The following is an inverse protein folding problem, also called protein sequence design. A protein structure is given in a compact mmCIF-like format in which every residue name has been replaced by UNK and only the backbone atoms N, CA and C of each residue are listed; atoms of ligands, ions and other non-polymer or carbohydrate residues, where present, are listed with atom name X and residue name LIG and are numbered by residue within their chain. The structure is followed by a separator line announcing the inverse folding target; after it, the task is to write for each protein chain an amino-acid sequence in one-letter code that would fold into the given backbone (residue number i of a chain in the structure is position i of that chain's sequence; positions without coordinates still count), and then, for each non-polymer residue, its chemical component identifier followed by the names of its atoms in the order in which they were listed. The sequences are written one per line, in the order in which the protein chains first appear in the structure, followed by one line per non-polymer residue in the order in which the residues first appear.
data_IF_391625880826
#
_entry.id   IF_391625880826
#
_cell.length_a   1.000
_cell.length_b   1.000
_cell.length_c   1.000
_cell.angle_alpha   90.00
_cell.angle_beta   90.00
_cell.angle_gamma   90.00
#
_symmetry.space_group_name_H-M   'P 1'
#
loop_
_entity.id
_entity.type
_entity.pdbx_description
1 polymer ?
#
# COMPACT_ATOMS: atom_id res chain seq x y z
N UNK A 1 -3.20 -6.09 -12.37
CA UNK A 1 -3.24 -5.95 -10.73
C UNK A 1 -4.54 -5.95 -10.20
N UNK A 2 -4.64 -6.12 -8.77
CA UNK A 2 -6.00 -5.05 -8.50
C UNK A 2 -5.71 -4.40 -7.58
N UNK A 3 -6.14 -3.38 -7.40
CA UNK A 3 -6.72 -2.13 -6.47
C UNK A 3 -7.37 -2.99 -5.88
N UNK A 4 -7.28 -2.85 -4.22
CA UNK A 4 -8.07 -2.73 -3.17
C UNK A 4 -8.06 -1.79 -2.49
N UNK A 5 -9.18 -0.78 -2.76
CA UNK A 5 -9.18 0.43 -1.92
C UNK A 5 -9.45 0.41 -0.49
N UNK A 6 -10.43 -0.82 -0.20
CA UNK A 6 -10.51 -0.90 1.29
C UNK A 6 -9.27 -1.57 2.35
N UNK A 7 -8.43 -2.41 1.60
CA UNK A 7 -7.36 -2.58 2.03
C UNK A 7 -6.56 -1.51 2.07
N UNK A 8 -6.53 -0.18 1.23
CA UNK A 8 -5.27 0.60 1.75
C UNK A 8 -5.68 1.37 2.64
N UNK A 9 -4.26 1.50 2.87
CA UNK A 9 -4.35 2.38 4.71
C UNK A 9 -4.03 3.64 4.35
N UNK A 10 -3.57 4.56 3.03
CA UNK A 10 -3.88 5.38 2.95
C UNK A 10 -5.33 6.27 2.38
N UNK A 11 -6.53 5.01 2.57
CA UNK A 11 -7.63 5.06 2.22
C UNK A 11 -8.62 6.24 3.29
N UNK A 12 -8.65 7.49 2.98
CA UNK A 12 -9.05 8.83 3.18
C UNK A 12 -8.21 9.64 3.35
N UNK A 13 -6.84 9.76 4.31
CA UNK A 13 -6.27 10.78 4.06
C UNK A 13 -5.39 11.14 2.71
N UNK A 14 -5.07 10.35 2.07
CA UNK A 14 -4.53 10.16 0.85
C UNK A 14 -5.33 9.89 -0.89
N UNK A 15 -6.59 9.91 -0.52
CA UNK A 15 -7.53 9.91 -1.59
C UNK A 15 -7.56 10.96 -2.50
N UNK A 16 -7.77 12.04 -1.65
CA UNK A 16 -7.55 13.43 -2.33
C UNK A 16 -6.79 14.02 -3.52
N UNK A 17 -5.57 12.80 -3.25
CA UNK A 17 -4.64 13.18 -4.02
C UNK A 17 -3.95 12.15 -5.15
N UNK A 18 -4.89 11.25 -4.60
CA UNK A 18 -4.90 9.73 -5.55
C UNK A 18 -5.20 9.67 -7.18
N UNK A 19 -4.20 9.42 -7.58
CA UNK A 19 -4.45 8.66 -9.16
C UNK A 19 -5.39 8.19 -9.50
N UNK A 20 -6.39 7.42 -8.87
CA UNK A 20 -7.61 6.71 -8.57
C UNK A 20 -9.16 7.87 -8.58
N UNK A 21 -8.59 8.46 -7.38
CA UNK A 21 -9.74 9.46 -8.14
C UNK A 21 -10.17 10.85 -8.78
N UNK A 22 -8.53 11.43 -9.41
CA UNK A 22 -8.49 12.11 -10.47
C UNK A 22 -8.81 11.78 -11.60
N UNK A 23 -8.40 10.56 -12.05
CA UNK A 23 -8.70 9.98 -13.48
C UNK A 23 -9.91 9.35 -13.77
N UNK A 24 -10.75 8.64 -13.00
CA UNK A 24 -11.54 8.04 -12.93
C UNK A 24 -13.14 7.95 -12.34
N UNK A 25 -12.79 9.77 -11.41
CA UNK A 25 -13.65 10.70 -11.35
C UNK A 25 -14.86 10.05 -10.09
N UNK A 26 -13.99 9.25 -9.44
CA UNK A 26 -14.50 8.49 -8.18
C UNK A 26 -15.17 9.43 -6.80
N UNK A 27 -15.84 10.46 -6.71
CA UNK A 27 -16.55 11.24 -6.00
C UNK A 27 -17.21 10.11 -5.00
N UNK A 28 -16.79 10.42 -3.98
CA UNK A 28 -17.14 10.28 -2.52
C UNK A 28 -17.59 8.88 -2.12
N UNK A 29 -18.19 7.83 -3.41
CA UNK A 29 -18.15 6.48 -3.21
C UNK A 29 -17.60 5.44 -4.46
N UNK A 30 -16.18 5.24 -3.29
CA UNK A 30 -15.13 4.61 -4.36
C UNK A 30 -15.93 3.08 -4.28
N UNK A 31 -15.48 2.33 -5.87
CA UNK A 31 -15.99 1.19 -5.87
C UNK A 31 -15.00 -0.20 -5.82
N UNK A 32 -15.37 -1.01 -4.92
CA UNK A 32 -14.51 -1.52 -3.73
C UNK A 32 -13.04 -2.42 -4.26
N UNK A 33 -13.68 -2.64 -5.65
CA UNK A 33 -12.17 -2.98 -6.36
C UNK A 33 -12.01 -2.34 -7.66
N UNK A 34 -10.86 -2.49 -7.80
CA UNK A 34 -10.23 -1.78 -9.76
C UNK A 34 -9.53 -2.58 -9.92
N UNK A 35 -9.46 -3.21 -11.07
CA UNK A 35 -8.55 -4.15 -11.92
C UNK A 35 -7.54 -2.82 -12.97
N UNK A 36 -6.81 -3.03 -12.85
CA UNK A 36 -6.06 -2.06 -13.74
C UNK A 36 -4.68 -3.39 -14.26
N UNK A 37 -4.61 -3.44 -15.59
CA UNK A 37 -3.43 -4.38 -16.24
C UNK A 37 -2.25 -3.41 -16.01
N UNK A 38 -0.82 -4.14 -16.89
CA UNK A 38 0.02 -3.62 -16.36
C UNK A 38 0.45 -2.46 -17.69
N UNK A 39 -0.22 -2.22 -18.88
CA UNK A 39 -0.19 -1.82 -19.59
C UNK A 39 -0.92 -0.17 -19.44
N UNK A 40 -2.06 -0.42 -18.98
CA UNK A 40 -2.87 0.65 -17.79
C UNK A 40 -1.78 1.43 -16.50
N UNK A 41 -1.16 0.17 -15.75
CA UNK A 41 -0.42 0.86 -15.06
C UNK A 41 1.03 1.62 -15.52
N UNK A 42 1.47 1.18 -16.57
CA UNK A 42 2.18 1.97 -17.14
C UNK A 42 1.83 3.20 -17.74
N UNK A 43 1.07 2.87 -18.62
CA UNK A 43 0.11 4.49 -18.68
C UNK A 43 0.33 5.44 -17.66
N UNK A 44 -0.71 4.93 -16.36
CA UNK A 44 -0.33 6.08 -15.13
C UNK A 44 0.98 6.47 -14.90
N UNK A 45 1.92 6.01 -15.22
CA UNK A 45 2.94 5.91 -14.58
C UNK A 45 4.09 7.21 -15.75
N UNK A 46 3.65 6.75 -16.68
CA UNK A 46 3.68 7.97 -18.00
C UNK A 46 2.99 9.18 -17.38
N UNK A 47 2.24 9.32 -17.02
CA UNK A 47 1.49 10.40 -16.85
C UNK A 47 1.37 11.17 -15.56
N UNK A 48 2.01 10.14 -14.79
CA UNK A 48 2.19 10.77 -13.34
C UNK A 48 3.97 11.71 -13.40
N UNK A 49 4.38 10.94 -14.34
CA UNK A 49 6.05 11.52 -14.52
C UNK A 49 5.88 13.12 -15.12
N UNK A 50 4.85 13.20 -16.22
CA UNK A 50 4.50 14.15 -16.69
C UNK A 50 3.69 15.09 -15.97
N UNK A 51 3.02 14.96 -14.45
CA UNK A 51 2.78 16.02 -13.72
C UNK A 51 1.36 15.58 -14.07
N UNK A 52 0.66 14.84 -14.72
CA UNK A 52 -0.68 15.02 -15.42
C UNK A 52 -1.98 14.70 -14.45
N UNK A 53 -1.38 13.39 -13.49
CA UNK A 53 -1.92 12.79 -12.20
C UNK A 53 -1.37 12.47 -11.44
N UNK A 54 -1.45 12.83 -10.50
CA UNK A 54 -0.59 12.27 -8.96
C UNK A 54 -0.24 10.57 -9.35
N UNK A 55 1.05 9.95 -8.34
CA UNK A 55 1.34 8.68 -8.73
C UNK A 55 0.30 7.94 -7.97
N UNK A 56 0.64 6.69 -8.38
CA UNK A 56 -0.50 5.25 -7.82
C UNK A 56 0.10 5.16 -6.21
N UNK A 57 -0.53 5.38 -5.35
CA UNK A 57 0.04 5.59 -3.84
C UNK A 57 -0.41 4.30 -3.16
N UNK A 58 -0.81 3.11 -3.96
CA UNK A 58 -1.16 1.93 -3.45
C UNK A 58 -0.32 1.50 -2.23
N UNK A 59 -0.74 1.29 -0.91
CA UNK A 59 -0.30 0.74 0.53
C UNK A 59 -0.38 -0.09 1.07
N UNK A 60 -0.42 -1.83 1.08
CA UNK A 60 -0.90 -2.09 1.86
C UNK A 60 -0.24 -2.63 3.20
N UNK A 61 -0.57 -2.85 4.67
CA UNK A 61 -0.57 -2.96 5.87
C UNK A 61 1.07 -4.43 5.21
N UNK A 62 1.81 -4.56 5.68
CA UNK A 62 2.74 -5.49 5.96
C UNK A 62 2.27 -5.96 7.49
N UNK A 63 2.12 -7.63 7.60
CA UNK A 63 2.29 -7.49 9.06
C UNK A 63 3.50 -7.13 9.75
N UNK A 64 3.32 -6.97 10.90
CA UNK A 64 4.55 -6.54 12.40
C UNK A 64 5.45 -7.15 12.06
N UNK A 65 6.95 -7.13 11.90
CA UNK A 65 7.73 -7.93 11.83
C UNK A 65 7.92 -8.19 14.11
N UNK A 66 7.66 -9.16 14.39
CA UNK A 66 8.06 -9.42 15.52
C UNK A 66 9.85 -9.57 15.57
N UNK A 67 10.89 -9.03 16.49
CA UNK A 67 12.03 -9.49 16.68
C UNK A 67 12.28 -10.64 16.40
N UNK A 68 12.83 -11.09 16.16
CA UNK A 68 13.25 -12.79 16.94
C UNK A 68 14.20 -12.67 18.09
N UNK A 69 13.68 -12.34 18.94
CA UNK A 69 14.55 -12.56 20.37
C UNK A 69 15.03 -14.06 20.85
N UNK A 70 15.86 -14.14 20.13
CA UNK A 70 16.06 -15.80 20.22
C UNK A 70 17.41 -15.77 21.59
N UNK A 71 16.69 -16.38 22.67
CA UNK A 71 17.21 -16.92 23.87
C UNK A 71 18.81 -17.06 23.97
N UNK A 72 19.19 -16.70 24.74
CA UNK A 72 20.36 -16.81 25.13
C UNK A 72 20.44 -16.36 26.54
N UNK A 73 20.81 -17.55 27.66
CA UNK A 73 20.97 -17.09 28.61
C UNK A 73 20.36 -18.36 29.69
N UNK A 74 20.16 -19.30 29.60
CA UNK A 74 20.26 -20.11 30.58
C UNK A 74 20.99 -21.37 30.75
N UNK A 75 22.89 -20.96 30.67
CA UNK A 75 23.07 -21.63 30.92
C UNK A 75 24.56 -21.60 32.05
N UNK A 76 24.29 -22.04 32.85
CA UNK A 76 25.79 -21.90 33.91
C UNK A 76 25.58 -21.45 35.35
N UNK A 77 25.16 -22.08 36.64
CA UNK A 77 25.42 -22.19 38.07
C UNK A 77 25.47 -23.34 38.66
N UNK A 78 25.98 -24.40 38.52
CA UNK A 78 27.15 -24.62 39.47
C UNK A 78 26.99 -24.60 40.59
N UNK A 79 26.86 -25.46 41.74
CA UNK A 79 27.95 -26.41 42.86
C UNK A 79 28.10 -24.82 44.48
N UNK A 80 27.01 -24.73 45.26
CA UNK A 80 27.17 -25.64 46.49
C UNK A 80 26.47 -26.50 47.17
#
# INVERSE_FOLDING_TARGET
MLIDCDACVMRGPGCRDCVVTVVLGLTAEPAPELRIDDDERAALDVLAQSGLVPPLRLVHAVGSVEPDVATEGESAADAV
#
